data_IF_176876697657
#
_entry.id   IF_176876697657
#
_cell.length_a   1.000
_cell.length_b   1.000
_cell.length_c   1.000
_cell.angle_alpha   90.00
_cell.angle_beta   90.00
_cell.angle_gamma   90.00
#
_symmetry.space_group_name_H-M   'P 1'
#
loop_
_entity.id
_entity.type
_entity.pdbx_description
1 polymer ?
#
# COMPACT_ATOMS: atom_id res chain seq x y z
N UNK A 1 -35.02 15.42 52.78
CA UNK A 1 -34.70 14.16 52.29
C UNK A 1 -34.39 14.27 50.47
N UNK A 2 -32.97 14.05 50.60
CA UNK A 2 -32.22 13.96 49.21
C UNK A 2 -33.04 13.80 47.83
N UNK A 3 -32.70 14.57 47.33
CA UNK A 3 -32.25 13.55 45.58
C UNK A 3 -31.27 14.70 44.82
N UNK A 4 -30.31 14.44 44.70
CA UNK A 4 -29.18 14.65 43.94
C UNK A 4 -29.10 14.76 42.60
N UNK A 5 -28.55 16.16 41.66
CA UNK A 5 -27.98 16.19 40.72
C UNK A 5 -27.38 14.83 39.91
N UNK A 6 -27.61 13.87 39.14
CA UNK A 6 -27.21 13.43 38.14
C UNK A 6 -26.81 14.01 36.74
N UNK A 7 -25.11 14.43 36.82
CA UNK A 7 -24.70 14.58 35.38
C UNK A 7 -23.95 13.22 35.23
N UNK A 8 -24.19 13.41 33.28
CA UNK A 8 -23.07 12.94 32.72
C UNK A 8 -22.42 11.76 32.73
N UNK A 9 -22.91 10.86 31.43
CA UNK A 9 -21.99 10.03 30.71
C UNK A 9 -22.51 9.28 29.19
N UNK A 10 -22.01 10.70 28.64
CA UNK A 10 -21.31 10.79 27.24
C UNK A 10 -20.56 10.37 26.78
N UNK A 11 -20.03 9.30 27.52
CA UNK A 11 -18.51 8.88 26.69
C UNK A 11 -18.59 7.23 26.56
N UNK A 12 -18.59 7.09 25.19
CA UNK A 12 -17.98 5.53 24.89
C UNK A 12 -18.00 5.72 23.20
N UNK A 13 -18.33 7.01 22.25
CA UNK A 13 -18.07 6.56 20.99
C UNK A 13 -16.27 6.79 20.15
N UNK A 14 -15.46 7.45 21.24
CA UNK A 14 -14.39 8.18 20.67
C UNK A 14 -12.89 7.10 20.96
N UNK A 15 -13.08 6.23 21.08
CA UNK A 15 -11.59 5.25 20.99
C UNK A 15 -11.62 3.98 19.82
N UNK A 16 -12.49 4.41 18.77
CA UNK A 16 -11.93 3.04 18.09
C UNK A 16 -11.15 3.91 16.80
N UNK A 17 -10.75 5.08 16.56
CA UNK A 17 -10.31 5.87 15.32
C UNK A 17 -8.61 6.20 15.74
N UNK A 18 -8.26 5.79 16.63
CA UNK A 18 -6.53 5.66 16.64
C UNK A 18 -5.62 4.31 16.31
N UNK A 19 -6.21 3.70 15.50
CA UNK A 19 -5.07 3.06 14.59
C UNK A 19 -4.91 2.89 13.22
N UNK A 20 -4.99 4.05 13.14
CA UNK A 20 -3.73 4.46 11.42
C UNK A 20 -2.76 4.42 11.70
N UNK A 21 -2.09 3.39 11.11
CA UNK A 21 -0.84 3.45 11.16
C UNK A 21 -0.08 4.47 10.66
N UNK A 22 0.67 5.32 11.90
CA UNK A 22 1.50 6.15 11.40
C UNK A 22 2.82 5.51 10.75
N UNK A 23 2.62 4.92 9.77
CA UNK A 23 3.61 4.57 8.91
C UNK A 23 4.43 5.49 8.49
N UNK A 24 6.13 6.08 9.18
CA UNK A 24 6.63 7.50 9.12
C UNK A 24 6.50 7.56 7.39
N UNK A 25 6.68 8.22 6.91
CA UNK A 25 7.08 8.52 5.92
C UNK A 25 7.87 8.43 5.20
N UNK A 26 8.30 7.80 4.33
CA UNK A 26 9.73 7.19 3.74
C UNK A 26 9.87 7.78 2.48
N UNK A 27 10.98 8.67 2.96
CA UNK A 27 11.44 9.35 0.97
C UNK A 27 12.15 8.75 0.66
N UNK A 28 11.65 8.37 -0.46
CA UNK A 28 11.78 7.18 -1.88
C UNK A 28 13.40 8.60 -2.35
N UNK A 29 14.45 7.96 -2.80
CA UNK A 29 15.59 9.11 -3.74
C UNK A 29 15.98 7.94 -4.25
N UNK A 30 16.22 8.56 -5.64
CA UNK A 30 16.78 7.90 -6.60
C UNK A 30 18.36 8.28 -6.22
N UNK A 31 19.66 7.58 -5.79
CA UNK A 31 21.47 7.48 -5.78
C UNK A 31 21.45 6.96 -6.97
N UNK A 32 22.54 7.89 -7.46
CA UNK A 32 23.47 7.80 -8.69
C UNK A 32 24.82 7.12 -8.00
N UNK A 33 24.94 5.60 -7.96
CA UNK A 33 26.13 5.09 -8.29
C UNK A 33 27.51 4.89 -9.31
N UNK A 34 26.74 5.70 -10.21
CA UNK A 34 27.75 5.51 -11.54
C UNK A 34 27.32 6.90 -12.56
N UNK A 35 28.04 7.50 -13.13
CA UNK A 35 27.80 8.62 -14.27
C UNK A 35 27.17 7.91 -15.16
N UNK A 36 26.90 6.20 -15.57
CA UNK A 36 25.97 5.60 -16.63
C UNK A 36 25.16 5.61 -15.96
N UNK A 37 24.40 5.25 -14.87
CA UNK A 37 22.91 5.48 -13.83
C UNK A 37 22.21 6.58 -15.11
N UNK A 38 22.61 7.99 -14.92
CA UNK A 38 22.35 9.24 -15.80
C UNK A 38 21.85 9.19 -16.91
N UNK A 39 22.46 8.43 -17.66
CA UNK A 39 22.28 8.23 -18.97
C UNK A 39 20.94 7.14 -19.30
N UNK A 40 20.99 6.60 -18.39
CA UNK A 40 19.44 5.38 -18.60
C UNK A 40 18.67 5.99 -17.77
N UNK A 41 18.48 6.98 -16.58
CA UNK A 41 17.26 7.12 -16.13
C UNK A 41 16.72 8.58 -16.46
N UNK A 42 18.03 9.53 -16.49
CA UNK A 42 17.50 10.75 -16.89
C UNK A 42 17.03 11.82 -15.67
N UNK A 43 16.12 12.19 -16.28
CA UNK A 43 15.41 13.27 -15.01
C UNK A 43 14.19 12.78 -14.60
N UNK A 44 13.96 11.10 -14.63
CA UNK A 44 13.07 10.38 -14.42
C UNK A 44 12.44 10.97 -12.51
N UNK A 45 11.40 10.77 -12.52
CA UNK A 45 10.95 10.70 -10.48
C UNK A 45 10.36 9.90 -10.56
N UNK A 46 10.92 9.17 -9.20
CA UNK A 46 10.11 7.85 -8.69
C UNK A 46 8.86 8.65 -7.82
N UNK A 47 7.93 7.40 -8.19
CA UNK A 47 6.41 7.89 -8.04
C UNK A 47 5.73 6.40 -7.14
N UNK A 48 4.96 7.31 -6.26
CA UNK A 48 3.91 6.08 -5.25
C UNK A 48 2.87 5.65 -6.82
N UNK A 49 3.01 4.57 -7.47
CA UNK A 49 1.57 4.47 -8.73
C UNK A 49 0.49 3.91 -7.12
N UNK A 50 0.69 2.95 -6.82
CA UNK A 50 -0.65 2.02 -5.56
C UNK A 50 0.00 2.12 -3.97
N UNK A 51 -1.03 2.00 -2.93
CA UNK A 51 -0.65 1.82 -1.90
C UNK A 51 -1.80 0.75 -0.88
N UNK A 52 -1.35 0.70 0.29
CA UNK A 52 -2.28 -0.08 0.92
C UNK A 52 -2.12 -1.23 0.77
N UNK A 53 -1.10 -1.47 0.80
CA UNK A 53 -0.25 -3.35 0.52
C UNK A 53 0.39 -3.97 1.93
N UNK A 54 -0.35 -4.64 2.53
CA UNK A 54 1.08 -5.38 3.41
C UNK A 54 2.27 -5.46 3.06
N UNK A 55 2.82 -6.09 2.09
CA UNK A 55 4.44 -7.02 1.49
C UNK A 55 3.57 -6.92 0.40
N UNK A 56 4.45 -5.92 -0.85
CA UNK A 56 4.42 -6.17 -2.48
C UNK A 56 5.55 -7.39 -2.62
N UNK A 57 5.45 -7.98 -3.24
CA UNK A 57 6.46 -9.02 -4.17
C UNK A 57 6.03 -8.94 -5.69
N UNK A 58 7.03 -9.88 -6.74
CA UNK A 58 6.88 -10.48 -7.90
C UNK A 58 6.08 -9.40 -8.98
N UNK A 59 6.41 -8.48 -8.99
CA UNK A 59 6.03 -7.34 -9.89
C UNK A 59 5.99 -8.26 -11.55
N UNK A 60 4.71 -8.10 -12.24
CA UNK A 60 4.54 -8.40 -13.69
C UNK A 60 3.84 -7.76 -14.42
N UNK A 61 4.38 -7.25 -15.42
CA UNK A 61 3.72 -6.18 -16.54
C UNK A 61 3.10 -7.20 -17.21
N UNK A 62 1.97 -6.58 -17.44
CA UNK A 62 0.59 -7.16 -18.59
C UNK A 62 0.77 -6.19 -19.62
N UNK A 63 0.42 -6.61 -21.04
CA UNK A 63 0.63 -5.64 -22.29
C UNK A 63 -0.84 -4.97 -21.98
N UNK A 64 -1.91 -5.75 -21.40
CA UNK A 64 -3.37 -5.24 -20.89
C UNK A 64 -2.99 -3.49 -20.57
N UNK A 65 -2.05 -3.37 -20.10
CA UNK A 65 -1.47 -1.91 -19.44
C UNK A 65 -1.91 -1.71 -17.63
N UNK A 66 -1.39 -3.17 -16.87
CA UNK A 66 -1.21 -3.08 -15.53
C UNK A 66 -0.33 -4.25 -15.02
N UNK A 67 0.18 -3.58 -14.14
CA UNK A 67 1.04 -4.87 -13.04
C UNK A 67 -0.34 -5.98 -12.27
N UNK A 68 0.54 -7.44 -12.29
CA UNK A 68 0.36 -8.18 -11.40
C UNK A 68 0.96 -7.71 -9.95
N UNK A 69 0.79 -8.30 -9.00
CA UNK A 69 1.31 -7.64 -7.47
C UNK A 69 1.01 -8.83 -6.64
N UNK A 70 1.55 -9.15 -6.13
CA UNK A 70 1.14 -10.00 -4.71
C UNK A 70 1.44 -9.58 -3.74
N UNK A 71 0.50 -9.82 -2.90
CA UNK A 71 0.88 -9.06 -1.43
C UNK A 71 0.75 -10.59 0.02
N UNK A 72 1.81 -10.95 0.34
CA UNK A 72 2.08 -12.09 0.86
C UNK A 72 1.14 -12.35 2.50
N UNK A 73 1.13 -10.77 3.07
CA UNK A 73 0.45 -10.31 4.25
C UNK A 73 -1.24 -10.05 4.00
N UNK A 74 -1.77 -9.75 2.42
CA UNK A 74 -3.09 -9.84 2.62
C UNK A 74 -3.30 -11.35 1.65
N UNK A 75 -2.48 -12.35 1.60
CA UNK A 75 -3.01 -13.49 0.62
C UNK A 75 -3.61 -13.38 -0.81
N UNK A 76 -2.91 -12.44 -1.24
CA UNK A 76 -3.89 -12.20 -2.57
C UNK A 76 -2.56 -11.43 -3.98
N UNK A 77 -3.10 -11.69 -5.17
CA UNK A 77 -2.38 -11.27 -5.83
C UNK A 77 -3.73 -10.05 -6.72
N UNK A 78 -3.17 -8.74 -6.98
CA UNK A 78 -3.87 -7.57 -7.53
C UNK A 78 -3.50 -7.43 -8.55
N UNK A 79 -4.27 -6.55 -9.67
CA UNK A 79 -4.17 -6.20 -10.78
C UNK A 79 -3.28 -4.36 -10.43
N UNK A 80 -2.51 -3.98 -10.78
CA UNK A 80 -2.55 -2.59 -10.73
C UNK A 80 -2.27 -1.47 -11.70
N UNK A 81 -3.13 -0.67 -12.19
CA UNK A 81 -3.30 0.57 -12.88
C UNK A 81 -2.10 1.37 -13.02
N UNK A 82 -2.08 2.43 -14.03
CA UNK A 82 -1.04 3.37 -13.95
C UNK A 82 -1.90 4.55 -12.84
N UNK A 83 -3.04 4.44 -13.29
CA UNK A 83 -4.04 5.50 -12.59
C UNK A 83 -4.04 4.89 -10.52
N UNK A 84 -3.70 4.45 -10.64
CA UNK A 84 -3.37 3.76 -8.94
C UNK A 84 -4.98 3.35 -8.36
N UNK A 85 -5.49 2.63 -9.44
CA UNK A 85 -6.48 1.73 -9.38
C UNK A 85 -5.96 0.15 -9.19
N UNK A 86 -6.06 -0.30 -8.01
CA UNK A 86 -6.08 -2.08 -8.25
C UNK A 86 -7.37 -2.79 -7.80
N UNK A 87 -7.27 -3.56 -8.15
CA UNK A 87 -8.38 -4.64 -8.46
C UNK A 87 -7.94 -6.07 -8.23
N UNK A 88 -8.77 -6.68 -6.88
CA UNK A 88 -8.32 -8.39 -6.40
C UNK A 88 -8.22 -9.10 -7.92
N UNK A 89 -7.51 -10.04 -8.21
CA UNK A 89 -7.72 -11.22 -9.20
C UNK A 89 -7.73 -12.58 -8.12
N UNK A 90 -7.46 -13.10 -7.04
CA UNK A 90 -7.68 -13.93 -6.50
C UNK A 90 -6.89 -13.95 -5.28
N UNK A 91 -7.73 -14.44 -4.17
CA UNK A 91 -6.70 -14.89 -2.89
C UNK A 91 -6.20 -15.96 -2.83
N UNK A 92 -5.36 -16.28 -2.60
CA UNK A 92 -4.34 -17.14 -2.26
C UNK A 92 -3.46 -17.43 -0.54
N UNK A 93 -3.55 -18.47 -0.26
CA UNK A 93 -2.83 -18.54 1.22
C UNK A 93 -1.56 -17.81 1.05
N UNK A 94 -0.47 -17.91 0.14
CA UNK A 94 0.98 -17.64 0.36
C UNK A 94 1.46 -16.86 -0.64
N UNK A 95 1.19 -15.92 -1.61
CA UNK A 95 1.72 -15.74 -3.16
C UNK A 95 2.66 -15.19 -3.24
N UNK A 96 3.72 -15.99 -3.01
CA UNK A 96 5.21 -15.94 -3.28
C UNK A 96 5.83 -15.43 -4.34
N UNK A 97 5.60 -14.26 -4.94
CA UNK A 97 5.66 -13.88 -6.36
C UNK A 97 4.83 -14.05 -7.32
N UNK A 98 5.33 -13.83 -9.14
CA UNK A 98 4.61 -13.91 -9.96
C UNK A 98 5.52 -14.26 -11.28
N UNK A 99 4.68 -15.38 -12.11
CA UNK A 99 5.67 -15.18 -13.51
C UNK A 99 4.97 -15.69 -14.29
N UNK A 100 5.17 -15.13 -15.48
CA UNK A 100 4.21 -15.84 -17.08
C UNK A 100 4.96 -17.21 -17.16
N UNK A 101 4.24 -18.41 -17.91
CA UNK A 101 4.56 -19.50 -18.54
C UNK A 101 5.44 -19.32 -19.84
#
# INVERSE_FOLDING_TARGET
MKFARLLITASSVACFLAAASAQTSRSFKLEPLSPKFMTIVGDAKLETVASGFGFTEGPMWDPAGFLYVSDETMNKIFRVYPNGKKEEVIALGDPDGNTFD
#
